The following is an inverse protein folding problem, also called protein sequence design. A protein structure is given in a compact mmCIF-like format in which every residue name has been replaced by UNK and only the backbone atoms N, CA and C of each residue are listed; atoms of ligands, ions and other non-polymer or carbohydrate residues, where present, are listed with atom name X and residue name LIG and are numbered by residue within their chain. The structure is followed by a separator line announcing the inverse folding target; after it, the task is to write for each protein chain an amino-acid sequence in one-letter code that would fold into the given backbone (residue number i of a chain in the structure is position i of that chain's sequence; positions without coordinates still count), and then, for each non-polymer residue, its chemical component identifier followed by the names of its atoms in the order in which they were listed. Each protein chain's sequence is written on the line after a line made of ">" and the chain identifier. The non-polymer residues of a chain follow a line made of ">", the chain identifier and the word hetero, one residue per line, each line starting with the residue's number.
data_IF_158263372893
#
_entry.id   IF_158263372893
#
_cell.length_a   1.000
_cell.length_b   1.000
_cell.length_c   1.000
_cell.angle_alpha   90.00
_cell.angle_beta   90.00
_cell.angle_gamma   90.00
#
_symmetry.space_group_name_H-M   'P 1'
#
loop_
_entity.id
_entity.type
_entity.pdbx_description
1 polymer ?
#
# COMPACT_ATOMS: atom_id res chain seq x y z
N UNK A 1 -12.53 -1.98 -7.74
CA UNK A 1 -12.26 -1.10 -7.63
C UNK A 1 -12.12 0.31 -6.57
N UNK A 2 -11.11 0.31 -5.74
CA UNK A 2 -11.22 1.11 -4.81
C UNK A 2 -11.81 2.40 -4.59
N UNK A 3 -12.12 3.13 -5.67
CA UNK A 3 -12.60 4.42 -5.85
C UNK A 3 -11.42 5.50 -5.84
N UNK A 4 -9.93 5.21 -5.90
CA UNK A 4 -8.97 5.97 -6.35
C UNK A 4 -8.85 6.95 -6.97
N UNK A 5 -9.38 6.88 -8.12
CA UNK A 5 -9.69 7.80 -9.60
C UNK A 5 -8.29 7.29 -9.94
N UNK A 6 -7.30 6.41 -9.79
CA UNK A 6 -6.44 5.81 -10.28
C UNK A 6 -7.40 4.48 -11.26
N UNK A 7 -6.82 4.41 -12.87
CA UNK A 7 -7.32 3.56 -13.73
C UNK A 7 -6.58 2.65 -14.45
N UNK A 8 -5.48 3.14 -14.55
CA UNK A 8 -4.26 2.36 -14.95
C UNK A 8 -3.68 2.60 -14.20
N UNK A 9 -2.51 1.58 -13.97
CA UNK A 9 -0.85 1.73 -13.48
C UNK A 9 -0.15 1.18 -14.63
N UNK A 10 0.76 2.10 -14.95
CA UNK A 10 1.85 1.75 -16.23
C UNK A 10 3.11 1.91 -16.19
N UNK A 11 4.05 0.94 -16.27
CA UNK A 11 5.50 1.15 -16.14
C UNK A 11 6.01 1.55 -17.51
N UNK A 12 6.87 2.50 -17.67
CA UNK A 12 7.37 3.57 -18.89
C UNK A 12 9.64 3.31 -18.55
N UNK A 13 9.88 2.65 -19.71
CA UNK A 13 11.02 2.06 -19.31
C UNK A 13 11.70 3.06 -20.17
N UNK A 14 12.91 4.00 -20.04
CA UNK A 14 13.81 4.65 -21.21
C UNK A 14 15.29 4.59 -20.97
N UNK A 15 15.70 5.00 -21.78
CA UNK A 15 17.46 4.96 -21.84
C UNK A 15 17.68 6.26 -20.44
N UNK A 16 18.09 5.77 -19.39
CA UNK A 16 18.81 6.75 -18.17
C UNK A 16 19.76 7.97 -18.52
N UNK A 17 20.34 7.70 -19.70
CA UNK A 17 20.69 9.24 -19.77
C UNK A 17 20.21 9.58 -20.28
N UNK A 18 19.11 9.90 -21.59
CA UNK A 18 17.89 10.42 -22.08
C UNK A 18 17.09 11.09 -20.57
N UNK A 19 16.92 10.49 -19.90
CA UNK A 19 15.91 10.46 -19.32
C UNK A 19 16.72 11.49 -18.15
N UNK A 20 17.93 11.65 -17.67
CA UNK A 20 18.46 12.53 -16.76
C UNK A 20 18.33 13.99 -17.70
N UNK A 21 18.49 13.66 -18.91
CA UNK A 21 18.48 15.18 -19.73
C UNK A 21 17.10 16.43 -19.45
N UNK A 22 16.10 15.67 -19.31
CA UNK A 22 15.58 16.27 -18.93
C UNK A 22 14.53 15.71 -17.66
N UNK A 23 14.74 15.35 -16.78
CA UNK A 23 14.59 15.56 -15.37
C UNK A 23 15.67 15.70 -14.43
N UNK A 24 14.60 16.55 -13.09
CA UNK A 24 15.73 16.83 -12.11
C UNK A 24 16.32 15.06 -11.93
N UNK A 25 17.65 15.63 -11.09
CA UNK A 25 18.34 14.69 -10.99
C UNK A 25 18.51 14.46 -9.42
N UNK A 26 18.24 15.48 -9.00
CA UNK A 26 18.59 16.26 -7.28
C UNK A 26 17.83 14.95 -6.16
N UNK A 27 17.13 14.20 -6.51
CA UNK A 27 16.59 13.10 -5.88
C UNK A 27 16.87 11.60 -5.93
N UNK A 28 17.97 11.40 -6.93
CA UNK A 28 18.43 10.00 -7.01
C UNK A 28 19.34 9.69 -6.06
N UNK A 29 19.45 8.36 -5.93
CA UNK A 29 20.21 7.94 -4.82
C UNK A 29 21.27 7.92 -5.43
N UNK A 30 22.03 8.82 -5.49
CA UNK A 30 23.93 9.23 -6.54
C UNK A 30 25.01 8.35 -5.85
N UNK A 31 24.84 7.34 -4.51
CA UNK A 31 25.85 6.64 -3.93
C UNK A 31 25.58 5.35 -4.75
N UNK A 32 24.16 4.91 -4.65
CA UNK A 32 24.42 3.69 -5.52
C UNK A 32 24.36 3.68 -6.96
N UNK A 33 23.86 4.55 -7.31
CA UNK A 33 24.52 4.83 -8.72
C UNK A 33 25.65 4.76 -8.96
N UNK A 34 26.37 5.09 -8.25
CA UNK A 34 28.14 5.02 -8.56
C UNK A 34 28.68 3.36 -7.89
N UNK A 35 28.01 2.74 -7.52
CA UNK A 35 28.25 1.70 -7.53
C UNK A 35 27.81 0.41 -8.40
N UNK A 36 26.86 1.16 -9.05
CA UNK A 36 26.23 0.26 -10.52
C UNK A 36 26.91 0.54 -11.81
N UNK A 37 27.33 1.96 -11.94
CA UNK A 37 28.89 2.27 -13.04
C UNK A 37 30.19 1.72 -12.37
N UNK A 38 30.44 1.03 -11.14
CA UNK A 38 31.41 0.13 -10.80
C UNK A 38 31.50 -1.53 -11.12
N UNK A 39 30.13 -1.63 -11.47
CA UNK A 39 29.50 -2.60 -11.89
C UNK A 39 29.46 -3.99 -10.50
N UNK A 40 29.00 -3.34 -9.10
CA UNK A 40 28.76 -3.27 -8.03
C UNK A 40 27.38 -3.94 -7.89
N UNK A 41 26.61 -3.06 -8.31
CA UNK A 41 24.97 -3.39 -8.05
C UNK A 41 24.67 -3.23 -9.99
N UNK A 42 23.63 -4.15 -10.41
CA UNK A 42 23.06 -4.32 -11.41
C UNK A 42 21.46 -3.61 -11.61
N UNK A 43 20.64 -3.22 -10.39
CA UNK A 43 20.23 -2.88 -9.97
C UNK A 43 19.78 -2.07 -8.99
N UNK A 44 19.03 -0.37 -9.12
CA UNK A 44 19.05 0.06 -8.05
C UNK A 44 17.06 0.26 -7.90
N UNK A 45 16.35 0.23 -6.93
CA UNK A 45 15.31 0.19 -6.76
C UNK A 45 14.93 1.61 -5.70
N UNK A 46 14.25 2.66 -6.48
CA UNK A 46 14.03 3.62 -6.01
C UNK A 46 12.58 3.92 -4.96
N UNK A 47 11.95 2.98 -4.16
CA UNK A 47 10.74 2.53 -3.58
C UNK A 47 9.61 4.34 -3.57
N UNK A 48 10.35 5.35 -2.71
CA UNK A 48 9.75 6.29 -2.56
C UNK A 48 9.17 7.26 -3.98
N UNK A 49 9.67 7.16 -5.55
CA UNK A 49 9.62 7.73 -6.32
C UNK A 49 9.05 6.65 -7.59
N UNK A 50 8.70 5.07 -6.81
CA UNK A 50 8.37 4.21 -7.93
C UNK A 50 9.16 4.11 -8.76
N UNK A 51 10.11 4.25 -8.76
CA UNK A 51 11.02 4.40 -10.18
C UNK A 51 12.63 3.04 -9.98
N UNK A 52 12.98 2.31 -10.94
CA UNK A 52 14.27 1.44 -10.75
C UNK A 52 15.25 1.94 -12.15
N UNK A 53 16.71 1.09 -11.61
CA UNK A 53 17.42 1.77 -12.67
C UNK A 53 18.03 0.24 -12.55
N UNK A 54 18.07 0.15 -13.81
CA UNK A 54 19.01 -1.01 -14.36
C UNK A 54 20.19 -1.44 -15.11
N UNK A 55 20.43 -1.97 -15.66
CA UNK A 55 21.46 -2.25 -16.60
C UNK A 55 21.25 -3.63 -17.65
N UNK A 56 20.60 -3.41 -19.02
CA UNK A 56 20.40 -4.43 -19.35
C UNK A 56 21.76 -4.19 -20.96
N UNK A 57 21.52 -5.15 -20.98
CA UNK A 57 22.73 -5.32 -22.46
C UNK A 57 23.92 -4.35 -22.21
N UNK A 58 24.19 -3.89 -21.10
CA UNK A 58 25.44 -2.71 -20.78
C UNK A 58 24.90 -1.36 -20.54
N UNK A 59 23.33 -1.12 -21.40
CA UNK A 59 22.96 -0.24 -21.41
C UNK A 59 22.31 0.51 -19.94
N UNK A 60 22.27 1.39 -19.37
CA UNK A 60 21.51 1.79 -18.21
C UNK A 60 19.90 2.06 -18.92
N UNK A 61 18.81 1.86 -17.98
CA UNK A 61 17.74 2.07 -18.35
C UNK A 61 16.84 2.32 -17.26
N UNK A 62 16.40 3.19 -16.70
CA UNK A 62 14.98 3.61 -16.15
C UNK A 62 13.64 3.31 -16.45
N UNK A 63 12.74 2.55 -15.11
CA UNK A 63 11.70 2.30 -15.38
C UNK A 63 10.98 3.04 -14.21
N UNK A 64 9.54 3.54 -14.87
CA UNK A 64 8.82 4.76 -13.80
C UNK A 64 7.46 4.12 -13.43
N UNK A 65 6.95 4.22 -12.52
CA UNK A 65 5.40 3.38 -12.47
C UNK A 65 4.42 4.87 -12.47
N UNK A 66 4.26 4.82 -13.60
CA UNK A 66 3.09 6.28 -13.40
C UNK A 66 1.46 5.76 -13.16
N UNK A 67 0.50 6.40 -12.87
CA UNK A 67 -1.01 6.27 -12.49
C UNK A 67 -1.66 7.20 -13.28
N UNK A 68 -2.43 6.57 -14.03
CA UNK A 68 -3.18 7.09 -14.96
C UNK A 68 -4.90 7.22 -14.49
N UNK A 69 -4.60 9.04 -14.46
CA UNK A 69 -6.57 9.14 -14.02
C UNK A 69 -6.92 9.86 -15.24
N UNK A 70 -8.08 9.36 -15.00
CA UNK A 70 -9.00 10.73 -15.66
C UNK A 70 -9.91 11.54 -14.99
N UNK A 71 -9.78 12.63 -15.79
CA UNK A 71 -10.27 13.95 -15.76
C UNK A 71 -11.88 14.02 -16.40
N UNK A 72 -11.94 15.30 -16.53
CA UNK A 72 -13.29 15.87 -17.47
C UNK A 72 -13.50 15.56 -18.97
N UNK A 73 -14.27 15.61 -19.52
CA UNK A 73 -14.73 15.30 -20.65
C UNK A 73 -13.12 14.33 -21.73
N UNK A 74 -13.23 13.11 -20.58
CA UNK A 74 -12.56 11.61 -21.75
C UNK A 74 -10.54 12.37 -21.39
N UNK A 75 -10.60 13.36 -21.02
CA UNK A 75 -8.90 13.75 -20.70
C UNK A 75 -8.37 12.68 -20.01
N UNK A 76 -7.27 12.36 -20.32
CA UNK A 76 -6.43 10.89 -19.36
C UNK A 76 -4.96 11.56 -19.01
N UNK A 77 -4.12 11.60 -17.66
CA UNK A 77 -3.36 11.81 -17.58
C UNK A 77 -2.22 10.78 -16.50
N UNK A 78 -1.08 10.71 -17.46
CA UNK A 78 -0.39 9.59 -16.26
C UNK A 78 0.54 10.64 -15.50
N UNK A 79 0.27 9.97 -13.92
CA UNK A 79 1.03 10.95 -12.95
C UNK A 79 1.75 10.41 -12.24
N UNK A 80 3.02 10.70 -12.29
CA UNK A 80 3.89 10.73 -10.87
C UNK A 80 3.11 10.15 -9.23
N UNK A 81 3.70 9.17 -8.82
CA UNK A 81 3.53 8.85 -7.24
C UNK A 81 3.39 10.52 -6.60
N UNK A 82 4.42 11.28 -6.63
CA UNK A 82 4.22 12.36 -6.43
C UNK A 82 3.40 13.07 -6.37
N UNK A 83 2.35 13.31 -7.17
CA UNK A 83 1.41 13.75 -7.49
C UNK A 83 -0.13 12.64 -6.80
N UNK A 84 0.25 11.51 -6.20
CA UNK A 84 -1.27 11.05 -5.18
C UNK A 84 -1.64 11.86 -4.21
N UNK A 85 -2.25 11.56 -3.61
CA UNK A 85 -2.73 11.80 -1.95
C UNK A 85 -2.28 10.39 -1.16
N UNK A 86 -2.04 11.23 -0.16
CA UNK A 86 -1.37 10.72 1.01
C UNK A 86 -1.68 8.89 1.03
N UNK A 87 -3.01 9.22 1.20
CA UNK A 87 -3.88 7.58 1.26
C UNK A 87 -3.86 6.88 -0.21
N UNK A 88 -3.32 7.32 -1.27
CA UNK A 88 -3.28 6.63 -2.60
C UNK A 88 -1.99 5.98 -2.38
N UNK A 89 -0.59 6.63 -1.93
CA UNK A 89 0.35 6.50 -1.42
C UNK A 89 0.59 5.19 -0.54
N UNK A 90 -0.41 5.40 0.73
CA UNK A 90 -0.23 4.63 1.52
C UNK A 90 -0.85 2.88 1.37
N UNK A 91 -1.99 3.26 0.76
CA UNK A 91 -2.67 1.98 0.14
C UNK A 91 -1.81 0.89 -0.61
N UNK A 92 -1.04 1.70 -1.95
CA UNK A 92 -0.07 1.27 -2.36
C UNK A 92 1.01 0.39 -2.09
N UNK A 93 1.58 1.16 -0.86
CA UNK A 93 2.52 0.39 -0.27
C UNK A 93 1.97 -0.99 0.39
N UNK A 94 1.00 -1.05 0.58
CA UNK A 94 0.50 -2.15 1.64
C UNK A 94 -0.04 -2.83 0.57
N UNK A 95 -0.23 -3.35 -0.79
CA UNK A 95 -0.16 -4.23 -1.67
C UNK A 95 0.52 -4.97 -1.95
N UNK A 96 1.73 -4.84 -2.19
CA UNK A 96 2.41 -5.98 -2.06
C UNK A 96 3.23 -7.23 -0.85
N UNK A 97 2.73 -6.34 0.25
CA UNK A 97 2.66 -7.41 1.52
C UNK A 97 1.29 -8.03 1.71
N UNK A 98 -0.09 -7.58 1.17
CA UNK A 98 -1.44 -8.38 0.93
C UNK A 98 -1.18 -9.14 0.24
N UNK A 99 -0.54 -8.89 -0.83
CA UNK A 99 -0.23 -9.59 -2.44
C UNK A 99 0.28 -10.75 -1.72
N UNK A 100 1.01 -10.62 -1.32
CA UNK A 100 2.17 -12.22 -0.61
C UNK A 100 1.90 -12.44 0.24
N UNK A 101 0.98 -11.92 1.57
CA UNK A 101 0.32 -12.89 2.37
C UNK A 101 -1.07 -13.27 1.45
N UNK A 102 -1.92 -13.06 0.85
CA UNK A 102 -3.12 -14.01 0.33
C UNK A 102 -1.75 -14.91 -0.57
N UNK A 103 -1.23 -14.94 -1.13
CA UNK A 103 -0.29 -15.63 -2.14
C UNK A 103 0.50 -17.13 -1.83
N UNK A 104 1.10 -16.64 -0.87
CA UNK A 104 1.70 -17.19 0.01
C UNK A 104 1.75 -17.99 1.68
N UNK A 105 0.64 -17.81 1.46
CA UNK A 105 0.18 -18.07 3.47
C UNK A 105 0.35 -17.89 4.28
N UNK A 106 1.54 -16.64 4.44
CA UNK A 106 1.64 -15.58 5.31
C UNK A 106 0.97 -14.89 6.50
N UNK A 107 1.29 -14.49 7.28
CA UNK A 107 0.78 -13.46 8.57
C UNK A 107 1.25 -11.94 7.83
N UNK A 108 0.95 -11.09 8.24
CA UNK A 108 0.90 -9.48 7.63
C UNK A 108 0.38 -9.24 8.79
N UNK A 109 1.45 -7.87 9.14
CA UNK A 109 0.88 -7.35 10.42
C UNK A 109 1.17 -5.54 10.13
N UNK A 110 -0.28 -5.16 10.30
CA UNK A 110 0.05 -3.22 10.16
C UNK A 110 -0.49 -3.18 11.08
N UNK A 111 0.71 -2.35 11.47
CA UNK A 111 0.07 -1.06 12.67
C UNK A 111 -0.57 0.14 11.67
N UNK A 112 -1.44 0.59 12.87
CA UNK A 112 -2.58 1.93 12.09
C UNK A 112 -2.75 1.51 10.71
N UNK A 113 -3.41 0.43 10.66
CA UNK A 113 -3.97 0.45 9.16
C UNK A 113 -4.73 1.82 8.33
N UNK A 114 -5.38 2.09 9.15
CA UNK A 114 -6.08 3.63 8.99
C UNK A 114 -5.46 4.90 9.04
N UNK A 115 -3.84 4.89 8.95
CA UNK A 115 -3.16 6.38 8.97
C UNK A 115 -3.29 6.27 7.13
N UNK A 116 -3.69 7.55 7.20
CA UNK A 116 -4.16 8.77 6.02
C UNK A 116 -4.76 7.89 4.97
N UNK A 117 -5.44 6.77 5.72
CA UNK A 117 -6.50 6.66 4.66
C UNK A 117 -8.10 6.61 4.89
N UNK A 118 -8.55 6.90 4.22
CA UNK A 118 -10.15 7.14 4.37
C UNK A 118 -10.89 6.25 4.81
N UNK A 119 -11.66 6.26 6.35
CA UNK A 119 -12.53 4.64 6.48
C UNK A 119 -13.04 4.26 5.57
N UNK A 120 -13.83 4.21 4.49
CA UNK A 120 -14.22 4.04 3.49
C UNK A 120 -13.22 2.81 2.73
N UNK A 121 -12.36 3.22 2.38
CA UNK A 121 -11.14 2.66 2.23
C UNK A 121 -10.71 1.32 2.55
N UNK A 122 -10.59 1.53 4.05
CA UNK A 122 -10.03 0.38 5.32
C UNK A 122 -10.71 -0.45 5.24
N UNK A 123 -12.40 -0.31 5.57
CA UNK A 123 -13.70 -1.34 5.32
C UNK A 123 -13.63 -2.08 3.98
N UNK A 124 -13.37 -1.60 2.89
CA UNK A 124 -13.17 -2.27 1.42
C UNK A 124 -12.17 -3.16 1.19
N UNK A 125 -11.02 -2.40 2.02
CA UNK A 125 -9.50 -3.39 1.92
C UNK A 125 -9.60 -4.68 2.88
N UNK A 126 -10.25 -4.22 4.11
CA UNK A 126 -10.10 -5.57 4.86
C UNK A 126 -11.34 -6.77 4.10
N UNK A 127 -12.56 -5.55 4.09
CA UNK A 127 -13.37 -6.61 3.25
C UNK A 127 -12.52 -7.44 2.24
N UNK A 128 -12.23 -7.00 1.52
CA UNK A 128 -11.43 -7.55 -0.05
C UNK A 128 -10.78 -8.64 0.40
N UNK A 129 -9.95 -8.35 1.32
CA UNK A 129 -8.71 -9.14 2.20
C UNK A 129 -9.64 -10.68 2.42
N UNK A 130 -10.43 -10.54 3.67
CA UNK A 130 -11.38 -11.53 3.87
C UNK A 130 -12.38 -12.40 2.93
N UNK A 131 -12.82 -11.19 2.44
CA UNK A 131 -13.32 -12.14 1.16
C UNK A 131 -12.36 -13.09 0.05
N UNK A 132 -11.09 -13.45 0.08
CA UNK A 132 -10.44 -13.95 -0.37
C UNK A 132 -10.09 -15.51 0.16
N UNK A 133 -10.42 -16.43 -1.04
CA UNK A 133 -9.80 -17.90 -0.70
C UNK A 133 -8.54 -17.62 -0.66
N UNK A 134 -8.05 -17.91 0.98
CA UNK A 134 -6.64 -17.81 1.24
C UNK A 134 -5.92 -18.02 2.61
N UNK A 135 -5.12 -18.87 2.35
CA UNK A 135 -4.37 -19.31 4.27
C UNK A 135 -3.84 -18.03 4.51
N UNK A 136 -3.46 -16.66 3.99
CA UNK A 136 -2.85 -16.00 4.57
C UNK A 136 -4.07 -15.49 5.59
N UNK A 137 -2.76 -14.39 6.64
CA UNK A 137 -3.53 -13.61 7.60
C UNK A 137 -3.37 -12.36 7.68
N UNK A 138 -4.16 -11.40 8.23
CA UNK A 138 -3.90 -10.38 8.32
C UNK A 138 -4.38 -9.56 9.43
N UNK A 139 -3.57 -9.19 10.59
CA UNK A 139 -3.56 -8.53 11.82
C UNK A 139 -3.25 -6.79 11.46
N UNK A 140 -4.17 -6.64 12.31
CA UNK A 140 -3.93 -5.13 11.96
C UNK A 140 -4.50 -3.95 13.45
N UNK A 141 -3.70 -3.02 13.49
CA UNK A 141 -4.60 -1.86 14.45
C UNK A 141 -5.04 -1.55 13.83
N UNK A 142 -6.60 -0.45 14.75
CA UNK A 142 -6.91 0.99 13.65
C UNK A 142 -8.10 1.59 15.06
N UNK A 143 -8.01 2.92 14.10
CA UNK A 143 -8.85 3.52 15.63
C UNK A 143 -10.36 3.84 15.03
N UNK A 144 -10.78 2.93 13.69
CA UNK A 144 -12.08 3.26 13.10
C UNK A 144 -12.89 2.02 13.05
N UNK A 145 -13.69 2.27 14.87
CA UNK A 145 -14.94 1.65 14.87
C UNK A 145 -15.69 1.47 13.85
N UNK A 146 -16.26 2.10 12.93
CA UNK A 146 -17.03 1.00 11.81
C UNK A 146 -16.64 0.18 11.44
N UNK A 147 -15.37 -0.56 11.85
CA UNK A 147 -15.52 -2.31 11.26
C UNK A 147 -15.84 -2.59 12.68
N UNK A 148 -16.41 -2.47 13.34
CA UNK A 148 -17.01 -3.21 14.23
C UNK A 148 -18.07 -3.92 14.24
N UNK A 149 -18.55 -3.05 13.05
CA UNK A 149 -20.33 -3.31 13.13
C UNK A 149 -20.16 -3.85 10.99
N UNK A 150 -19.68 -4.92 10.73
CA UNK A 150 -19.48 -5.84 9.70
C UNK A 150 -19.70 -6.85 9.50
N UNK A 151 -20.41 -7.46 8.59
CA UNK A 151 -20.83 -8.75 8.20
C UNK A 151 -19.58 -9.64 8.00
N UNK A 152 -18.87 -8.98 7.80
CA UNK A 152 -17.30 -9.81 7.49
C UNK A 152 -16.18 -10.19 8.20
N UNK A 153 -16.09 -9.58 9.44
CA UNK A 153 -15.38 -9.84 10.74
C UNK A 153 -16.34 -10.15 11.82
N UNK A 154 -16.08 -11.05 12.50
CA UNK A 154 -16.53 -12.05 13.50
C UNK A 154 -16.05 -11.66 14.82
N UNK A 155 -16.69 -11.87 15.82
CA UNK A 155 -16.98 -11.25 17.02
C UNK A 155 -15.45 -11.54 17.78
N UNK A 156 -15.12 -12.77 17.39
CA UNK A 156 -13.88 -13.31 18.16
C UNK A 156 -12.71 -12.77 17.33
N UNK A 157 -12.79 -12.07 16.29
CA UNK A 157 -11.36 -11.61 15.57
C UNK A 157 -11.13 -10.46 15.75
N UNK A 158 -11.87 -9.54 16.81
CA UNK A 158 -12.24 -8.02 16.98
C UNK A 158 -11.71 -8.18 18.43
N UNK A 159 -10.55 -7.22 18.82
CA UNK A 159 -9.94 -7.35 20.06
C UNK A 159 -9.93 -5.50 20.46
N UNK A 160 -10.49 -5.05 21.43
CA UNK A 160 -10.24 -3.90 22.16
C UNK A 160 -8.99 -3.98 23.18
N UNK A 161 -8.42 -2.64 22.64
CA UNK A 161 -7.26 -2.76 23.92
C UNK A 161 -7.60 -0.98 24.85
N UNK A 162 -7.20 -1.06 25.89
CA UNK A 162 -7.44 -0.06 26.78
C UNK A 162 -6.11 -0.03 27.85
N UNK A 163 -5.52 1.06 28.29
CA UNK A 163 -4.42 1.18 29.01
C UNK A 163 -5.11 1.86 30.19
N UNK A 164 -4.84 1.18 31.46
CA UNK A 164 -5.29 1.38 32.20
C UNK A 164 -4.20 1.17 33.81
N UNK A 165 -4.41 2.01 34.62
CA UNK A 165 -3.27 1.88 35.43
C UNK A 165 -1.51 1.27 35.50
N UNK A 166 -1.18 2.10 33.93
CA UNK A 166 -0.25 1.77 33.90
C UNK A 166 0.01 0.24 32.62
N UNK A 167 -0.48 -0.46 32.55
CA UNK A 167 -1.15 -1.35 32.08
C UNK A 167 -1.53 -1.43 30.46
N UNK A 168 -1.47 -2.82 29.63
CA UNK A 168 -2.36 -2.46 28.79
C UNK A 168 -3.03 -3.70 29.45
N UNK A 169 -4.56 -3.51 28.24
CA UNK A 169 -5.69 -4.77 28.87
C UNK A 169 -6.28 -5.28 27.65
N UNK A 170 -5.99 -6.35 26.85
CA UNK A 170 -7.16 -6.95 25.70
C UNK A 170 -8.08 -7.55 26.11
N UNK A 171 -9.13 -7.37 25.44
CA UNK A 171 -10.46 -7.95 25.54
C UNK A 171 -11.40 -8.01 24.04
N UNK A 172 -11.42 -9.16 24.05
CA UNK A 172 -12.50 -10.20 22.71
C UNK A 172 -13.79 -9.05 23.05
N UNK A 173 -14.04 -8.73 21.72
CA UNK A 173 -16.00 -8.23 21.79
C UNK A 173 -16.36 -9.48 21.82
N UNK A 174 -16.21 -10.74 21.54
CA UNK A 174 -16.37 -11.44 22.29
C UNK A 174 -17.25 -12.27 23.65
N UNK A 175 -16.60 -11.43 24.28
CA UNK A 175 -16.47 -11.19 25.61
C UNK A 175 -17.60 -10.62 25.98
N UNK A 176 -17.77 -9.43 25.52
CA UNK A 176 -19.36 -8.89 25.67
C UNK A 176 -20.47 -9.14 24.93
N UNK A 177 -21.20 -9.77 26.26
CA UNK A 177 -22.64 -10.32 25.95
C UNK A 177 -23.26 -9.14 25.02
N UNK A 178 -23.58 -9.03 24.05
CA UNK A 178 -24.40 -8.47 23.47
C UNK A 178 -26.12 -8.68 23.82
N UNK A 179 -26.81 -8.05 24.66
CA UNK A 179 -27.82 -7.71 25.09
C UNK A 179 -28.59 -7.52 23.67
N UNK A 180 -28.78 -8.56 22.62
CA UNK A 180 -30.30 -8.10 21.90
C UNK A 180 -31.27 -7.47 22.88
N UNK A 181 -31.26 -6.65 23.22
CA UNK A 181 -32.82 -6.08 23.60
C UNK A 181 -33.60 -5.91 21.64
N UNK A 182 -34.22 -6.69 21.48
CA UNK A 182 -35.14 -6.47 20.30
C UNK A 182 -36.45 -6.85 21.13
N UNK A 183 -36.86 -5.39 21.43
CA UNK A 183 -38.32 -4.90 21.58
C UNK A 183 -38.93 -4.19 20.49
#
# INVERSE_FOLDING_TARGET
>A
VLGLGINRVNVETENFEDWMSTHDISNLPMDKLKEMRSGVLSEVVDFRNTRSISVEDGVQKISQMLFQQFGKNGFSKDMDIQAQSDGTVRLLSLVPALYDAMKSAKTVIIDELDHSIHSHLVRELVRYFSSQDTNGQLIFTTHQTCLLNQDFLRTDEAWMVEKKDGGSHMYSLNDFKIHNTIN
#
